data_IF_148497700711
#
_entry.id   IF_148497700711
#
_cell.length_a   1.000
_cell.length_b   1.000
_cell.length_c   1.000
_cell.angle_alpha   90.00
_cell.angle_beta   90.00
_cell.angle_gamma   90.00
#
_symmetry.space_group_name_H-M   'P 1'
#
loop_
_entity.id
_entity.type
_entity.pdbx_description
1 polymer ?
#
# COMPACT_ATOMS: atom_id res chain seq x y z
N UNK A 1 5.57 4.31 -14.70
CA UNK A 1 6.55 4.01 -13.62
C UNK A 1 7.31 5.56 -13.27
N UNK A 2 7.16 4.65 -11.53
CA UNK A 2 7.83 6.26 -10.88
C UNK A 2 8.75 5.81 -9.75
N UNK A 3 9.59 6.74 -10.32
CA UNK A 3 10.74 6.60 -9.00
C UNK A 3 10.34 6.93 -7.21
N UNK A 4 10.94 6.58 -6.37
CA UNK A 4 10.74 6.52 -4.96
C UNK A 4 10.45 7.92 -4.49
N UNK A 5 10.62 8.67 -4.91
CA UNK A 5 11.04 9.99 -4.62
C UNK A 5 9.61 10.70 -5.43
N UNK A 6 8.98 10.15 -6.88
CA UNK A 6 7.68 10.34 -7.24
C UNK A 6 6.47 10.01 -6.52
N UNK A 7 6.60 8.14 -6.25
CA UNK A 7 5.87 7.81 -5.87
C UNK A 7 5.27 8.76 -4.34
N UNK A 8 6.45 8.98 -3.57
CA UNK A 8 6.00 9.51 -2.43
C UNK A 8 5.30 11.08 -2.58
N UNK A 9 5.22 11.69 -3.91
CA UNK A 9 4.25 12.93 -4.10
C UNK A 9 3.56 12.39 -4.37
N UNK A 10 3.06 11.37 -5.30
CA UNK A 10 1.73 11.29 -5.83
C UNK A 10 0.80 10.38 -4.66
N UNK A 11 1.63 9.53 -3.30
CA UNK A 11 0.83 9.62 -2.53
C UNK A 11 1.20 10.18 -1.56
N UNK A 12 0.91 11.39 -1.29
CA UNK A 12 1.17 12.01 -0.38
C UNK A 12 1.98 11.40 1.50
N UNK A 13 3.43 10.98 1.34
CA UNK A 13 3.86 9.87 2.06
C UNK A 13 4.95 10.86 1.92
N UNK A 14 5.64 10.84 3.50
CA UNK A 14 7.16 10.47 3.59
C UNK A 14 7.71 9.69 3.42
N UNK A 15 9.11 9.93 2.46
CA UNK A 15 10.23 8.74 2.11
C UNK A 15 10.30 7.71 2.92
N UNK A 16 10.42 7.89 4.20
CA UNK A 16 10.22 6.78 5.34
C UNK A 16 8.99 6.32 5.27
N UNK A 17 7.74 6.95 5.49
CA UNK A 17 6.79 6.12 5.64
C UNK A 17 6.94 4.54 4.49
N UNK A 18 6.65 5.25 3.12
CA UNK A 18 6.92 4.51 1.94
C UNK A 18 8.28 3.49 1.75
N UNK A 19 9.24 3.85 2.48
CA UNK A 19 10.02 2.53 2.74
C UNK A 19 10.23 1.61 3.95
N UNK A 20 9.13 2.57 4.71
CA UNK A 20 8.86 1.67 6.13
C UNK A 20 7.42 0.48 5.49
N UNK A 21 7.13 0.48 4.23
CA UNK A 21 5.56 0.30 4.03
C UNK A 21 6.31 -1.24 3.16
N UNK A 22 7.39 -0.48 2.21
CA UNK A 22 8.24 -1.64 0.93
C UNK A 22 8.82 -2.88 2.36
N UNK A 23 9.47 -2.14 3.33
CA UNK A 23 10.39 -3.04 4.74
C UNK A 23 9.42 -3.76 5.02
N UNK A 24 8.34 -3.39 5.22
CA UNK A 24 7.58 -4.43 6.06
C UNK A 24 6.53 -5.55 5.13
N UNK A 25 7.01 -5.10 4.15
CA UNK A 25 6.77 -6.42 2.86
C UNK A 25 4.79 -5.55 2.34
N UNK A 26 4.52 -4.18 2.40
CA UNK A 26 3.30 -4.20 2.36
C UNK A 26 3.31 -3.47 0.65
N UNK A 27 3.98 -3.80 0.45
CA UNK A 27 4.07 -3.34 -1.46
C UNK A 27 4.48 -4.73 -2.02
N UNK A 28 3.98 -5.62 -1.95
CA UNK A 28 4.35 -6.74 -2.75
C UNK A 28 4.72 -6.71 -4.15
N UNK A 29 4.53 -5.91 -5.05
CA UNK A 29 4.75 -5.96 -6.76
C UNK A 29 5.72 -4.64 -7.10
N UNK A 30 6.54 -4.18 -6.33
CA UNK A 30 7.88 -3.49 -6.49
C UNK A 30 8.37 -4.20 -7.54
N UNK A 31 8.50 -3.49 -8.49
CA UNK A 31 9.63 -3.51 -9.64
C UNK A 31 11.25 -3.22 -9.48
N UNK A 32 12.00 -3.59 -9.58
CA UNK A 32 13.01 -3.64 -9.78
C UNK A 32 14.15 -3.21 -10.78
N UNK A 33 14.76 -2.02 -11.36
CA UNK A 33 15.40 -1.58 -12.55
C UNK A 33 16.52 -1.93 -12.69
N UNK A 34 17.38 -1.89 -14.15
CA UNK A 34 18.93 -2.26 -13.78
C UNK A 34 19.56 -1.88 -12.56
N UNK A 35 19.39 -0.83 -12.47
CA UNK A 35 19.92 0.02 -11.56
C UNK A 35 19.89 -0.13 -9.82
N UNK A 36 19.19 -1.46 -9.23
CA UNK A 36 18.73 -1.65 -8.38
C UNK A 36 18.02 -0.77 -7.86
N UNK A 37 17.22 0.23 -8.44
CA UNK A 37 16.05 1.48 -8.06
C UNK A 37 15.23 0.92 -8.08
N UNK A 38 13.83 0.67 -6.83
CA UNK A 38 12.12 0.63 -6.96
C UNK A 38 11.96 1.77 -7.73
N UNK A 39 11.28 0.93 -8.17
CA UNK A 39 10.34 1.81 -9.56
C UNK A 39 8.94 1.10 -9.12
N UNK A 40 7.55 2.08 -9.23
CA UNK A 40 6.25 1.86 -9.10
C UNK A 40 5.83 2.46 -10.00
N UNK A 41 4.68 1.26 -10.39
CA UNK A 41 3.58 1.35 -11.76
C UNK A 41 2.29 2.41 -11.21
N UNK A 42 1.47 2.45 -11.95
CA UNK A 42 0.15 3.38 -11.32
C UNK A 42 -1.02 2.86 -10.68
N UNK A 43 -0.40 0.96 -10.78
CA UNK A 43 -1.40 -0.03 -9.77
C UNK A 43 -0.32 -0.12 -8.31
N UNK A 44 0.70 0.16 -8.49
CA UNK A 44 1.36 0.25 -6.69
C UNK A 44 1.41 1.57 -6.49
N UNK A 45 0.91 2.63 -7.13
CA UNK A 45 0.72 3.86 -6.79
C UNK A 45 -0.55 4.08 -6.12
N UNK A 46 -1.77 3.55 -7.01
CA UNK A 46 -3.41 3.26 -6.23
C UNK A 46 -3.64 2.20 -4.90
N UNK A 47 -2.01 1.80 -4.93
CA UNK A 47 -2.26 0.34 -3.86
C UNK A 47 -1.51 1.11 -2.83
N UNK A 48 -0.83 2.01 -2.70
CA UNK A 48 -0.35 2.96 -1.73
C UNK A 48 -0.95 3.65 -1.07
N UNK A 49 -1.95 4.69 -1.95
CA UNK A 49 -2.85 5.43 -1.84
C UNK A 49 -4.24 4.50 -0.80
N UNK A 50 -4.29 3.62 -1.30
CA UNK A 50 -5.14 2.45 -0.78
C UNK A 50 -4.77 1.65 1.22
N UNK A 51 -3.39 1.81 1.31
CA UNK A 51 -3.00 1.53 2.50
C UNK A 51 -2.43 2.93 3.23
N UNK A 52 -2.50 3.98 2.45
CA UNK A 52 -2.62 5.50 3.27
C UNK A 52 -4.08 5.97 3.68
N UNK A 53 -5.07 5.29 2.76
CA UNK A 53 -6.21 5.14 3.84
C UNK A 53 -6.81 4.32 4.71
N UNK A 54 -6.43 3.18 4.55
CA UNK A 54 -6.13 2.44 5.61
C UNK A 54 -5.41 2.72 6.86
N UNK A 55 -4.24 3.52 6.93
CA UNK A 55 -3.53 4.19 8.09
C UNK A 55 -4.37 5.87 8.81
N UNK A 56 -4.71 6.67 7.60
CA UNK A 56 -5.75 7.20 8.37
C UNK A 56 -6.92 7.29 9.14
N UNK A 57 -7.58 6.35 8.47
CA UNK A 57 -8.71 5.00 9.36
C UNK A 57 -8.04 4.89 10.40
N UNK A 58 -6.76 4.85 11.19
CA UNK A 58 -6.28 4.23 12.43
C UNK A 58 -5.97 2.85 12.36
N UNK A 59 -6.17 2.36 11.13
CA UNK A 59 -5.79 0.71 10.74
C UNK A 59 -3.89 0.54 11.28
N UNK A 60 -4.24 -0.83 11.98
CA UNK A 60 -2.59 -0.99 12.53
C UNK A 60 -2.03 -1.66 11.29
N UNK A 61 -0.65 -2.06 11.50
CA UNK A 61 0.51 -2.55 10.86
C UNK A 61 -0.56 -4.28 9.93
N UNK A 62 -0.78 -4.58 11.16
CA UNK A 62 -1.66 -5.83 11.24
C UNK A 62 -3.03 -6.47 10.42
N UNK A 63 -3.40 -4.96 10.42
CA UNK A 63 -4.56 -5.00 9.69
C UNK A 63 -4.41 -4.62 8.44
N UNK A 64 -3.31 -3.77 8.59
CA UNK A 64 -2.92 -3.76 6.38
C UNK A 64 -2.26 -4.35 6.09
N UNK A 65 -1.24 -5.54 6.53
CA UNK A 65 -1.33 -6.97 6.24
C UNK A 65 -2.27 -7.81 6.47
N UNK A 66 -3.17 -7.73 6.91
CA UNK A 66 -4.11 -8.68 6.85
C UNK A 66 -4.87 -8.04 5.22
N UNK A 67 -5.15 -6.92 4.73
CA UNK A 67 -5.84 -6.19 3.86
C UNK A 67 -5.13 -6.64 2.74
N UNK A 68 -3.55 -7.21 2.72
CA UNK A 68 -2.89 -7.50 1.29
C UNK A 68 -2.76 -9.02 1.33
N UNK A 69 -3.13 -9.79 2.26
CA UNK A 69 -3.19 -11.11 2.45
C UNK A 69 -4.43 -11.31 1.52
N UNK A 70 -5.53 -10.55 1.80
CA UNK A 70 -7.01 -10.87 1.20
C UNK A 70 -7.17 -10.10 -0.35
N UNK A 71 -6.29 -9.27 -0.47
CA UNK A 71 -6.10 -8.56 -1.77
C UNK A 71 -5.48 -9.74 -2.71
N UNK A 72 -4.52 -10.60 -1.98
CA UNK A 72 -3.82 -11.42 -2.84
C UNK A 72 -4.51 -12.57 -3.31
N UNK A 73 -5.48 -12.58 -2.37
CA UNK A 73 -6.71 -13.55 -2.47
C UNK A 73 -8.05 -13.10 -3.86
N UNK A 74 -7.96 -11.82 -4.52
CA UNK A 74 -8.42 -11.71 -5.53
C UNK A 74 -9.80 -11.36 -5.09
N UNK A 75 -10.91 -11.28 -6.06
CA UNK A 75 -12.15 -10.58 -5.89
C UNK A 75 -13.00 -11.59 -5.10
N UNK A 76 -12.39 -12.80 -4.74
CA UNK A 76 -13.37 -13.06 -3.59
C UNK A 76 -13.38 -12.50 -2.41
N UNK A 77 -12.29 -11.72 -1.61
CA UNK A 77 -12.04 -10.33 -0.64
C UNK A 77 -12.28 -9.67 -0.52
N UNK A 78 -13.42 -9.12 -1.77
CA UNK A 78 -13.84 -7.65 -1.83
C UNK A 78 -14.58 -7.42 -0.59
N UNK A 79 -15.63 -8.46 -0.13
CA UNK A 79 -16.38 -8.39 0.76
C UNK A 79 -15.62 -7.81 1.97
N UNK A 80 -14.83 -8.55 2.54
CA UNK A 80 -13.69 -8.61 3.83
C UNK A 80 -12.56 -7.50 3.81
N UNK A 81 -12.39 -7.04 2.65
CA UNK A 81 -11.70 -5.67 2.28
C UNK A 81 -12.59 -4.24 2.70
N UNK A 82 -13.55 -4.85 1.85
CA UNK A 82 -15.01 -3.38 2.78
C UNK A 82 -15.10 -3.67 4.34
N UNK A 83 -14.96 -4.62 4.93
CA UNK A 83 -15.32 -5.04 6.42
C UNK A 83 -14.09 -3.99 7.16
N UNK A 84 -12.76 -4.27 6.56
CA UNK A 84 -11.77 -3.55 7.17
C UNK A 84 -11.85 -2.53 7.25
N UNK A 85 -12.17 -1.35 5.58
CA UNK A 85 -12.37 -0.64 5.24
C UNK A 85 -13.52 0.62 6.03
N UNK A 86 -14.78 -0.32 6.31
CA UNK A 86 -15.92 0.19 7.12
C UNK A 86 -16.02 0.61 8.57
N UNK A 87 -15.00 -0.22 8.81
CA UNK A 87 -14.85 0.28 10.38
C UNK A 87 -14.10 1.82 10.41
N UNK A 88 -15.49 2.83 9.80
CA UNK A 88 -15.46 4.13 10.32
C UNK A 88 -16.48 4.48 11.69
N UNK A 89 -15.38 3.79 12.83
CA UNK A 89 -15.91 4.50 14.12
C UNK A 89 -15.88 6.30 14.15
N UNK A 90 -16.99 6.76 14.56
CA UNK A 90 -17.41 7.98 14.08
C UNK A 90 -16.66 8.95 15.74
#
# INVERSE_FOLDING_TARGET
MYSMKQACHKTELSYETLKFYCNQGLVPNVKRVHNNRRVFDDRDIAWIQSLNCLKNCGKGITEMKEYIDLSMKGEASIPERKRILSVKKR
#
